data_IF_981579426599
#
_entry.id   IF_981579426599
#
_cell.length_a   1.000
_cell.length_b   1.000
_cell.length_c   1.000
_cell.angle_alpha   90.00
_cell.angle_beta   90.00
_cell.angle_gamma   90.00
#
_symmetry.space_group_name_H-M   'P 1'
#
loop_
_entity.id
_entity.type
_entity.pdbx_description
1 polymer ?
#
# COMPACT_ATOMS: atom_id res chain seq x y z
N UNK A 1 -7.34 -60.79 59.76
CA UNK A 1 -7.94 -60.15 58.54
C UNK A 1 -8.04 -58.61 58.13
N UNK A 2 -6.90 -58.78 57.08
CA UNK A 2 -6.64 -56.89 56.84
C UNK A 2 -7.29 -56.98 55.63
N UNK A 3 -8.09 -55.35 55.47
CA UNK A 3 -8.76 -54.97 54.02
C UNK A 3 -7.55 -54.31 52.65
N UNK A 4 -7.90 -54.75 51.96
CA UNK A 4 -7.17 -53.88 50.75
C UNK A 4 -7.49 -52.79 50.62
N UNK A 5 -6.16 -52.15 50.00
CA UNK A 5 -6.63 -50.52 49.78
C UNK A 5 -5.99 -50.57 48.11
N UNK A 6 -6.76 -49.72 47.40
CA UNK A 6 -7.21 -49.68 46.08
C UNK A 6 -6.66 -48.86 45.95
N UNK A 7 -5.27 -48.52 44.75
CA UNK A 7 -4.64 -47.67 44.46
C UNK A 7 -5.09 -46.93 42.81
N UNK A 8 -5.69 -45.76 42.99
CA UNK A 8 -6.18 -45.17 42.13
C UNK A 8 -4.88 -44.65 41.45
N UNK A 9 -4.93 -44.83 39.74
CA UNK A 9 -4.14 -44.34 38.91
C UNK A 9 -4.45 -43.06 38.24
N UNK A 10 -3.53 -41.76 38.68
CA UNK A 10 -4.24 -40.58 38.23
C UNK A 10 -3.06 -40.64 36.89
N UNK A 11 -4.07 -40.30 35.76
CA UNK A 11 -3.22 -39.94 34.83
C UNK A 11 -2.95 -38.64 34.42
N UNK A 12 -1.77 -37.97 34.40
CA UNK A 12 -1.30 -36.90 34.20
C UNK A 12 -1.78 -36.67 32.77
N UNK A 13 -2.52 -35.87 32.51
CA UNK A 13 -2.81 -35.52 30.89
C UNK A 13 -2.18 -34.30 30.26
N UNK A 14 -0.76 -34.37 30.01
CA UNK A 14 0.28 -33.43 29.26
C UNK A 14 -0.50 -32.79 27.93
N UNK A 15 -0.55 -31.47 28.19
CA UNK A 15 -1.46 -30.53 27.18
C UNK A 15 0.00 -30.19 25.91
N UNK A 16 0.29 -30.68 25.47
CA UNK A 16 1.27 -30.70 24.03
C UNK A 16 0.53 -28.87 23.66
N UNK A 17 0.98 -28.03 24.21
CA UNK A 17 1.54 -26.56 23.42
C UNK A 17 1.81 -26.81 22.49
N UNK A 18 0.89 -26.53 21.31
CA UNK A 18 1.93 -27.08 19.92
C UNK A 18 1.94 -25.29 19.97
N UNK A 19 3.30 -25.33 19.73
CA UNK A 19 4.47 -23.79 19.48
C UNK A 19 4.05 -23.89 17.83
N UNK A 20 3.15 -23.12 17.28
CA UNK A 20 2.46 -22.90 16.15
C UNK A 20 4.07 -21.85 15.56
N UNK A 21 4.94 -22.44 15.34
CA UNK A 21 6.69 -21.96 14.66
C UNK A 21 6.50 -21.72 12.86
N UNK A 22 7.13 -20.86 12.55
CA UNK A 22 7.21 -21.20 11.03
C UNK A 22 6.46 -21.54 9.96
N UNK A 23 5.32 -21.46 9.67
CA UNK A 23 4.05 -22.03 8.41
C UNK A 23 3.80 -21.30 7.81
N UNK A 24 3.37 -21.24 6.77
CA UNK A 24 1.96 -19.96 6.10
C UNK A 24 0.73 -20.93 6.18
N UNK A 25 -0.05 -20.25 6.46
CA UNK A 25 -1.81 -20.45 6.89
C UNK A 25 -2.30 -19.80 5.61
N UNK A 26 -3.55 -20.12 5.02
CA UNK A 26 -4.52 -19.73 4.13
C UNK A 26 -5.65 -18.70 5.57
N UNK A 27 -5.95 -17.60 5.17
CA UNK A 27 -6.94 -17.19 6.69
C UNK A 27 -7.89 -16.05 5.63
N UNK A 28 -9.48 -16.60 6.17
CA UNK A 28 -10.68 -15.21 5.40
C UNK A 28 -10.26 -14.00 6.41
N UNK A 29 -9.72 -13.00 5.90
CA UNK A 29 -9.63 -11.74 7.25
C UNK A 29 -10.12 -10.85 6.53
N UNK A 30 -10.66 -9.63 6.57
CA UNK A 30 -10.78 -8.72 6.36
C UNK A 30 -12.01 -8.93 4.45
N UNK A 31 -12.68 -10.01 4.95
CA UNK A 31 -13.13 -9.85 3.67
C UNK A 31 -12.22 -10.68 2.36
N UNK A 32 -10.58 -11.41 2.78
CA UNK A 32 -10.03 -11.57 1.55
C UNK A 32 -9.49 -13.22 2.05
N UNK A 33 -9.16 -13.46 1.31
CA UNK A 33 -8.16 -14.82 1.29
C UNK A 33 -6.57 -14.09 1.03
N UNK A 34 -6.40 -14.45 2.65
CA UNK A 34 -4.88 -14.07 3.06
C UNK A 34 -3.95 -15.20 3.45
N UNK A 35 -2.84 -14.94 2.82
CA UNK A 35 -1.40 -15.99 3.07
C UNK A 35 -0.94 -15.46 4.24
N UNK A 36 -0.77 -15.94 5.37
CA UNK A 36 -0.11 -15.55 6.30
C UNK A 36 0.96 -16.59 6.76
N UNK A 37 2.43 -15.96 7.03
CA UNK A 37 3.69 -16.77 7.66
C UNK A 37 3.65 -15.94 8.94
N UNK A 38 3.55 -16.74 10.05
CA UNK A 38 3.95 -16.60 11.67
C UNK A 38 5.65 -16.69 11.44
N UNK A 39 6.47 -15.96 12.04
CA UNK A 39 8.01 -16.01 11.82
C UNK A 39 7.89 -17.09 13.34
N UNK A 40 9.05 -17.63 13.81
CA UNK A 40 9.44 -18.23 14.95
C UNK A 40 10.06 -16.89 16.07
N UNK A 41 10.71 -16.31 15.31
CA UNK A 41 11.20 -14.98 16.49
C UNK A 41 10.33 -13.80 16.30
N UNK A 42 10.74 -12.76 17.34
CA UNK A 42 10.10 -11.37 17.67
C UNK A 42 11.52 -10.70 16.79
N UNK A 43 10.66 -9.42 16.44
CA UNK A 43 11.67 -8.33 15.71
C UNK A 43 12.70 -8.16 16.88
N UNK A 44 14.03 -7.78 16.37
CA UNK A 44 15.17 -7.42 16.81
C UNK A 44 14.92 -6.08 17.62
N UNK A 45 13.63 -5.11 17.26
CA UNK A 45 13.05 -3.67 17.79
C UNK A 45 12.13 -3.97 18.53
N UNK A 46 12.06 -2.82 19.26
CA UNK A 46 10.46 -3.06 19.86
C UNK A 46 9.92 -4.34 20.75
N UNK A 47 8.52 -4.45 20.57
CA UNK A 47 8.11 -5.02 21.88
C UNK A 47 7.44 -6.74 21.23
N UNK A 48 7.14 -6.74 19.80
CA UNK A 48 6.53 -7.59 19.21
C UNK A 48 7.15 -8.38 17.87
N UNK A 49 6.13 -9.00 17.30
CA UNK A 49 6.93 -9.30 15.69
C UNK A 49 6.26 -7.91 15.02
N UNK A 50 7.34 -7.72 14.07
CA UNK A 50 6.90 -6.92 12.84
C UNK A 50 5.03 -7.23 12.05
N UNK A 51 4.89 -6.48 11.45
CA UNK A 51 3.77 -7.34 10.28
C UNK A 51 4.16 -6.52 8.69
N UNK A 52 4.76 -6.88 8.02
CA UNK A 52 4.60 -6.91 6.10
C UNK A 52 3.48 -7.30 5.68
N UNK A 53 2.36 -6.55 5.07
CA UNK A 53 1.22 -6.83 4.41
C UNK A 53 1.91 -6.55 3.19
N UNK A 54 2.10 -7.24 1.94
CA UNK A 54 2.12 -6.94 0.75
C UNK A 54 1.29 -7.52 -0.19
N UNK A 55 0.78 -6.64 -0.79
CA UNK A 55 0.03 -5.76 -2.33
C UNK A 55 0.24 -7.11 -3.88
N UNK A 56 -0.22 -8.15 -3.89
CA UNK A 56 0.58 -8.26 -5.30
C UNK A 56 -0.26 -7.49 -6.77
N UNK A 57 0.29 -7.63 -7.46
CA UNK A 57 -0.30 -6.77 -9.08
C UNK A 57 -1.32 -7.32 -9.80
N UNK A 58 -1.49 -6.62 -10.64
CA UNK A 58 -2.59 -7.34 -11.31
C UNK A 58 -2.48 -8.85 -11.91
N UNK A 59 -3.11 -9.65 -12.28
CA UNK A 59 -3.18 -11.17 -12.72
C UNK A 59 -2.43 -12.07 -11.81
N UNK A 60 -1.70 -11.27 -10.43
CA UNK A 60 -1.42 -11.89 -9.50
C UNK A 60 -2.26 -12.45 -8.42
N UNK A 61 -2.13 -13.14 -7.14
CA UNK A 61 -2.68 -13.36 -6.27
C UNK A 61 -1.81 -13.14 -4.97
N UNK A 62 -2.51 -13.53 -3.96
CA UNK A 62 -1.52 -13.51 -2.36
C UNK A 62 -0.88 -15.08 -2.67
N UNK A 63 -1.01 -16.46 -3.04
CA UNK A 63 -0.40 -17.45 -3.27
C UNK A 63 0.66 -17.04 -4.27
N UNK A 64 0.49 -17.05 -5.05
CA UNK A 64 1.39 -16.81 -6.18
C UNK A 64 2.94 -15.74 -5.49
N UNK A 65 2.14 -14.61 -4.49
CA UNK A 65 3.67 -14.05 -3.93
C UNK A 65 4.26 -15.10 -2.60
N UNK A 66 3.27 -16.09 -2.21
CA UNK A 66 3.85 -16.50 -1.18
C UNK A 66 4.77 -17.87 -2.04
N UNK A 67 4.39 -18.33 -3.08
CA UNK A 67 5.17 -19.15 -4.05
C UNK A 67 6.42 -18.41 -4.43
N UNK A 68 6.62 -17.80 -4.86
CA UNK A 68 7.15 -16.74 -5.61
C UNK A 68 8.08 -15.61 -4.81
N UNK A 69 7.65 -15.11 -4.41
CA UNK A 69 8.29 -13.60 -3.59
C UNK A 69 9.22 -13.98 -2.63
N UNK A 70 9.80 -14.99 -2.36
CA UNK A 70 10.98 -15.24 -1.35
C UNK A 70 10.87 -14.18 -0.69
N UNK A 71 9.33 -13.95 0.59
CA UNK A 71 9.17 -13.94 1.98
C UNK A 71 10.04 -14.21 3.34
N UNK A 72 9.74 -15.72 3.35
CA UNK A 72 10.66 -16.47 4.38
C UNK A 72 11.39 -16.35 5.08
N UNK A 73 12.54 -15.51 4.84
CA UNK A 73 13.85 -15.06 4.68
C UNK A 73 13.77 -13.90 5.93
N UNK A 74 12.78 -13.24 4.82
CA UNK A 74 12.86 -11.82 5.55
C UNK A 74 11.99 -11.83 6.76
N UNK A 75 11.01 -12.87 6.84
CA UNK A 75 10.03 -13.22 8.22
C UNK A 75 10.86 -13.77 9.20
N UNK A 76 11.67 -14.47 8.92
CA UNK A 76 12.98 -15.30 10.29
C UNK A 76 13.39 -14.33 10.57
N UNK A 77 14.40 -13.65 9.67
CA UNK A 77 15.71 -12.98 10.06
C UNK A 77 14.88 -11.34 10.89
N UNK A 78 14.02 -10.92 10.60
CA UNK A 78 13.07 -9.36 11.13
C UNK A 78 12.78 -10.06 11.90
N UNK A 79 11.99 -11.05 11.99
CA UNK A 79 10.85 -11.39 13.78
C UNK A 79 9.27 -10.42 13.02
N UNK A 80 9.30 -10.93 11.84
CA UNK A 80 7.88 -9.92 10.93
C UNK A 80 7.54 -11.05 10.25
N UNK A 81 6.03 -10.97 10.57
CA UNK A 81 4.82 -11.38 10.20
C UNK A 81 4.26 -11.27 8.65
N UNK A 82 4.69 -12.03 7.81
CA UNK A 82 4.40 -11.79 6.24
C UNK A 82 2.48 -12.23 6.37
N UNK A 83 1.36 -10.99 5.63
CA UNK A 83 0.21 -10.92 5.28
C UNK A 83 0.43 -10.70 3.49
N UNK A 84 -0.30 -11.52 2.60
CA UNK A 84 -0.30 -11.66 1.37
C UNK A 84 -1.55 -11.66 1.07
N UNK A 85 -2.12 -10.76 0.91
CA UNK A 85 -4.00 -10.72 0.65
C UNK A 85 -3.71 -10.79 -0.84
N UNK A 86 -5.18 -11.70 -1.40
CA UNK A 86 -5.67 -11.71 -2.38
C UNK A 86 -7.12 -10.53 -2.81
N UNK A 87 -6.57 -10.01 -3.61
CA UNK A 87 -7.89 -8.45 -3.61
C UNK A 87 -9.14 -9.58 -3.61
N UNK A 88 -9.81 -8.38 -3.05
CA UNK A 88 -11.26 -9.43 -2.80
C UNK A 88 -12.30 -8.84 -4.09
N UNK A 89 -13.34 -9.89 -4.45
CA UNK A 89 -14.51 -10.05 -6.19
C UNK A 89 -13.74 -9.92 -7.25
N UNK A 90 -12.12 -10.37 -7.20
CA UNK A 90 -11.56 -10.84 -8.22
C UNK A 90 -11.00 -9.26 -8.98
N UNK A 91 -10.61 -8.00 -7.92
CA UNK A 91 -10.58 -6.69 -8.12
C UNK A 91 -11.39 -5.96 -9.32
N UNK A 92 -10.70 -5.06 -9.71
CA UNK A 92 -11.76 -4.02 -10.87
C UNK A 92 -11.58 -4.22 -12.60
N UNK A 93 -10.35 -4.72 -12.58
CA UNK A 93 -10.55 -5.79 -14.01
C UNK A 93 -9.09 -6.52 -13.80
N UNK A 94 -8.68 -7.92 -14.35
CA UNK A 94 -7.97 -8.73 -14.07
C UNK A 94 -7.40 -9.05 -12.63
N UNK A 95 -8.23 -9.14 -11.84
CA UNK A 95 -7.00 -8.99 -10.06
C UNK A 95 -6.00 -7.70 -9.86
N UNK A 96 -6.56 -7.05 -10.45
CA UNK A 96 -5.97 -5.62 -9.97
C UNK A 96 -6.73 -4.50 -8.77
N UNK A 97 -5.76 -3.88 -8.02
CA UNK A 97 -6.03 -3.32 -7.04
C UNK A 97 -7.01 -1.63 -7.59
N UNK A 98 -8.17 -1.07 -7.39
CA UNK A 98 -8.55 0.21 -7.32
C UNK A 98 -7.60 1.13 -6.67
N UNK A 99 -6.56 1.06 -7.67
CA UNK A 99 -5.60 2.50 -7.38
C UNK A 99 -5.66 3.92 -8.25
N UNK A 100 -6.35 3.71 -9.15
CA UNK A 100 -6.45 4.79 -9.89
C UNK A 100 -7.61 6.08 -9.81
N UNK A 101 -7.82 7.48 -10.40
CA UNK A 101 -8.26 8.28 -9.90
C UNK A 101 -7.64 9.07 -8.24
N UNK A 102 -8.87 9.68 -7.86
CA UNK A 102 -8.25 10.86 -6.80
C UNK A 102 -9.05 10.85 -5.53
N UNK A 103 -10.06 10.07 -5.90
CA UNK A 103 -11.32 9.94 -5.11
C UNK A 103 -11.19 8.51 -4.09
N UNK A 104 -10.46 8.58 -2.92
CA UNK A 104 -10.61 7.44 -2.05
C UNK A 104 -10.76 7.75 -0.24
N UNK A 105 -11.41 6.82 -0.11
CA UNK A 105 -11.66 7.14 1.68
C UNK A 105 -11.31 5.53 2.09
N UNK A 106 -10.93 6.09 3.66
CA UNK A 106 -10.38 4.85 4.49
C UNK A 106 -11.55 3.56 4.54
N UNK A 107 -13.01 4.17 4.52
CA UNK A 107 -13.92 3.00 4.49
C UNK A 107 -14.78 2.46 3.86
N UNK A 108 -14.26 2.57 1.78
CA UNK A 108 -14.65 2.00 0.89
C UNK A 108 -13.80 2.09 0.17
N UNK A 109 -14.19 0.69 -1.02
CA UNK A 109 -12.91 0.21 -2.24
C UNK A 109 -12.26 -0.88 -1.80
N UNK A 110 -11.17 -0.82 -1.92
CA UNK A 110 -10.15 -1.93 -1.36
C UNK A 110 -9.01 -1.19 -0.36
N UNK A 111 -8.83 -0.14 -0.45
CA UNK A 111 -8.77 0.60 1.30
C UNK A 111 -9.23 -0.05 2.41
N UNK A 112 -10.81 0.23 2.78
CA UNK A 112 -11.03 -0.22 4.14
C UNK A 112 -11.01 -1.95 4.20
N UNK A 113 -10.42 -2.76 3.58
CA UNK A 113 -9.78 -4.19 3.90
C UNK A 113 -8.88 -4.16 3.90
N UNK A 114 -7.94 -3.55 3.36
CA UNK A 114 -6.17 -3.62 3.81
C UNK A 114 -6.26 -2.96 5.26
N UNK A 115 -6.81 -1.56 5.83
CA UNK A 115 -6.41 -1.08 6.71
C UNK A 115 -6.95 -2.39 7.83
N UNK A 116 -8.68 -2.99 7.49
CA UNK A 116 -8.67 -4.07 8.79
C UNK A 116 -8.15 -5.12 9.04
N UNK A 117 -7.66 -5.68 7.62
CA UNK A 117 -6.51 -6.42 7.59
C UNK A 117 -5.38 -6.56 8.92
N UNK A 118 -5.00 -5.04 8.30
CA UNK A 118 -4.09 -4.65 9.34
C UNK A 118 -3.93 -4.61 11.36
N UNK A 119 -4.97 -3.90 11.15
CA UNK A 119 -6.07 -3.54 12.63
C UNK A 119 -6.22 -5.18 13.07
N UNK A 120 -6.81 -6.25 12.49
CA UNK A 120 -7.28 -7.72 12.50
C UNK A 120 -6.05 -8.61 13.06
N UNK A 121 -5.11 -8.53 11.93
CA UNK A 121 -3.52 -9.27 12.71
C UNK A 121 -2.59 -8.28 13.63
N UNK A 122 -3.47 -7.14 14.24
CA UNK A 122 -2.41 -6.62 14.97
C UNK A 122 -2.90 -7.10 16.40
N UNK A 123 -4.57 -7.09 16.46
CA UNK A 123 -5.38 -6.97 17.39
C UNK A 123 -5.43 -8.67 18.01
N UNK A 124 -5.14 -9.71 17.07
CA UNK A 124 -4.78 -11.18 17.16
C UNK A 124 -3.91 -11.15 18.04
N UNK A 125 -3.43 -11.38 19.54
CA UNK A 125 -2.68 -12.01 20.24
C UNK A 125 -1.67 -12.88 19.33
N UNK A 126 -2.24 -13.98 18.97
CA UNK A 126 -1.57 -15.31 18.19
C UNK A 126 -0.25 -14.97 17.25
N UNK A 127 -0.64 -13.82 16.73
CA UNK A 127 0.51 -12.60 15.78
C UNK A 127 1.34 -12.24 16.71
N UNK A 128 0.85 -11.47 17.71
CA UNK A 128 1.60 -10.78 18.69
C UNK A 128 2.44 -9.52 18.02
N UNK A 129 1.63 -8.88 17.15
CA UNK A 129 1.88 -7.84 15.94
C UNK A 129 2.29 -6.58 16.64
N UNK A 130 3.36 -5.91 16.82
CA UNK A 130 3.89 -4.66 17.23
C UNK A 130 3.08 -3.67 16.84
N UNK A 131 2.44 -2.60 17.62
CA UNK A 131 1.37 -1.75 16.77
C UNK A 131 2.69 -0.64 15.88
N UNK A 132 3.63 -0.49 16.68
CA UNK A 132 4.82 0.34 16.22
C UNK A 132 5.23 0.03 14.34
N UNK A 133 5.26 -1.33 14.42
CA UNK A 133 5.95 -2.24 12.89
C UNK A 133 5.04 -2.13 12.15
N UNK A 134 4.09 -2.06 12.12
CA UNK A 134 3.23 -2.23 10.66
C UNK A 134 3.62 -1.85 9.09
N UNK A 135 3.82 -2.52 8.35
CA UNK A 135 4.96 -2.50 6.79
C UNK A 135 3.44 -2.34 5.49
N UNK A 136 3.35 -1.74 4.84
CA UNK A 136 2.90 -2.22 3.73
C UNK A 136 3.08 -1.86 2.51
N UNK A 137 3.52 -3.24 1.76
CA UNK A 137 4.03 -2.85 0.85
C UNK A 137 3.50 -3.07 -0.41
N UNK A 138 3.92 -3.26 -1.87
CA UNK A 138 3.27 -3.11 -2.95
C UNK A 138 3.70 -3.27 -4.50
N UNK A 139 3.55 -4.19 -5.04
CA UNK A 139 3.56 -4.18 -6.64
C UNK A 139 2.94 -3.77 -7.98
N UNK A 140 2.98 -2.94 -8.61
CA UNK A 140 1.85 -2.47 -10.33
C UNK A 140 1.21 -1.96 -9.45
N UNK A 141 -0.09 -2.54 -9.48
CA UNK A 141 -1.32 -1.70 -9.38
C UNK A 141 -1.42 -1.97 -7.47
N UNK A 142 -0.89 -3.25 -6.98
CA UNK A 142 -0.65 -3.03 -5.54
C UNK A 142 0.21 -1.90 -5.00
N UNK A 143 1.14 -1.88 -5.61
CA UNK A 143 2.17 -0.76 -5.32
C UNK A 143 1.34 0.50 -5.36
N UNK A 144 0.84 0.91 -6.13
CA UNK A 144 -0.22 2.42 -6.03
C UNK A 144 -1.29 1.81 -5.01
N UNK A 145 -1.93 1.21 -4.75
CA UNK A 145 -2.61 0.48 -3.58
C UNK A 145 -1.90 0.83 -2.35
N UNK A 146 -1.19 0.61 -2.11
CA UNK A 146 0.03 0.47 -0.81
C UNK A 146 0.47 2.45 -0.69
N UNK A 147 0.63 2.80 -1.77
CA UNK A 147 0.70 4.59 -1.72
C UNK A 147 -0.60 5.10 -1.32
N UNK A 148 -1.72 4.99 -1.67
CA UNK A 148 -3.02 4.94 -1.31
C UNK A 148 -3.37 5.20 -0.02
N UNK A 149 -2.95 3.64 0.15
CA UNK A 149 -3.24 3.26 1.92
C UNK A 149 -2.15 3.66 2.53
N UNK A 150 -1.56 3.43 2.75
CA UNK A 150 -0.12 4.55 3.69
C UNK A 150 -0.27 6.11 3.44
N UNK A 151 -0.65 6.93 2.90
CA UNK A 151 -1.29 8.31 2.98
C UNK A 151 -2.48 8.31 3.48
N UNK A 152 -3.81 7.06 3.96
CA UNK A 152 -5.13 7.20 3.99
C UNK A 152 -5.01 7.13 5.83
N UNK A 153 -3.81 5.89 5.76
CA UNK A 153 -4.13 5.68 7.52
C UNK A 153 -2.29 5.55 7.78
N UNK A 154 -1.52 6.77 7.74
CA UNK A 154 0.01 6.47 7.80
C UNK A 154 -0.12 6.82 9.50
N UNK A 155 -0.86 6.71 10.36
CA UNK A 155 -0.75 6.34 11.92
C UNK A 155 -0.77 5.07 11.98
N UNK A 156 -1.33 3.79 10.90
CA UNK A 156 -1.63 2.66 11.20
C UNK A 156 0.05 2.02 9.85
N UNK A 157 0.25 2.72 9.38
CA UNK A 157 1.73 2.24 8.47
C UNK A 157 2.63 2.80 9.06
N UNK A 158 3.96 2.40 9.86
CA UNK A 158 5.01 2.49 9.90
C UNK A 158 5.82 2.84 8.88
N UNK A 159 5.83 2.23 7.60
CA UNK A 159 6.67 2.54 6.49
C UNK A 159 5.67 1.80 5.26
N UNK A 160 6.17 2.14 3.81
CA UNK A 160 5.29 1.93 2.96
C UNK A 160 6.76 1.55 1.82
N UNK A 161 5.87 0.42 0.74
CA UNK A 161 7.02 0.06 -0.44
C UNK A 161 5.90 -0.08 -1.81
N UNK A 162 6.75 0.90 -2.38
CA UNK A 162 5.93 1.44 -3.89
C UNK A 162 6.58 0.64 -5.13
N UNK A 163 6.80 -0.42 -5.78
CA UNK A 163 7.25 -1.27 -6.85
C UNK A 163 6.27 -1.21 -7.79
N UNK A 164 7.29 -1.10 -8.99
CA UNK A 164 6.56 -0.21 -9.79
C UNK A 164 5.27 0.06 -10.31
N UNK A 165 5.05 0.72 -9.20
CA UNK A 165 3.31 1.27 -8.45
C UNK A 165 3.70 2.67 -9.27
N UNK A 166 2.10 3.41 -10.16
CA UNK A 166 1.71 4.54 -10.22
C UNK A 166 1.82 5.81 -9.37
N UNK A 167 2.12 6.79 -9.41
CA UNK A 167 1.52 7.99 -8.47
C UNK A 167 0.27 7.92 -8.11
N UNK A 168 0.11 8.95 -6.98
CA UNK A 168 -1.26 9.03 -6.40
C UNK A 168 -1.65 10.10 -7.88
N UNK A 169 -3.19 10.07 -7.94
CA UNK A 169 -3.85 10.75 -9.09
C UNK A 169 -3.85 10.31 -10.53
N UNK A 170 -2.89 9.25 -11.16
CA UNK A 170 -2.75 8.53 -12.01
C UNK A 170 -3.96 7.41 -12.65
N UNK A 171 -4.95 8.08 -14.07
CA UNK A 171 -6.15 7.46 -14.26
C UNK A 171 -5.65 6.14 -15.16
N UNK A 172 -6.22 5.08 -15.50
CA UNK A 172 -5.97 3.80 -16.25
C UNK A 172 -5.32 3.89 -17.17
N UNK A 173 -5.81 5.30 -17.85
CA UNK A 173 -4.46 6.06 -19.49
C UNK A 173 -3.37 5.99 -19.49
N UNK A 174 -2.82 6.83 -18.28
CA UNK A 174 -1.70 7.09 -17.55
C UNK A 174 -0.81 6.15 -17.10
N UNK A 175 -0.92 4.75 -17.30
CA UNK A 175 -0.29 4.09 -16.42
C UNK A 175 1.30 3.69 -16.95
N UNK A 176 1.09 3.78 -18.39
CA UNK A 176 2.85 4.02 -19.24
C UNK A 176 3.47 5.34 -19.84
N UNK A 177 2.55 6.07 -18.90
CA UNK A 177 2.62 7.51 -19.57
C UNK A 177 2.92 8.25 -17.90
N UNK A 178 3.92 8.89 -17.93
CA UNK A 178 3.36 10.26 -16.22
C UNK A 178 2.55 10.71 -16.69
N UNK A 179 0.89 10.91 -16.02
CA UNK A 179 0.21 11.71 -16.12
C UNK A 179 0.45 12.74 -14.78
N UNK A 180 1.09 12.94 -14.00
CA UNK A 180 1.03 13.36 -12.45
C UNK A 180 2.18 14.03 -12.27
N UNK A 181 2.23 15.08 -11.25
CA UNK A 181 3.98 15.55 -11.09
C UNK A 181 3.90 15.60 -9.09
N UNK A 182 4.77 15.96 -8.63
CA UNK A 182 5.39 15.62 -7.04
C UNK A 182 4.33 17.03 -6.68
N UNK A 183 3.68 17.89 -7.07
CA UNK A 183 2.93 18.92 -6.03
C UNK A 183 1.48 18.25 -6.09
N UNK A 184 0.52 17.56 -7.06
CA UNK A 184 -0.53 16.96 -7.00
C UNK A 184 -0.13 15.99 -6.11
N UNK A 185 0.76 15.50 -6.40
CA UNK A 185 0.81 13.79 -5.51
C UNK A 185 0.99 13.96 -3.49
N UNK A 186 2.04 15.19 -3.48
CA UNK A 186 1.81 16.28 -2.29
C UNK A 186 0.54 16.03 -1.83
N UNK A 187 0.06 17.21 -2.59
CA UNK A 187 -1.61 17.50 -2.51
C UNK A 187 -2.41 16.15 -2.03
N UNK A 188 -2.66 15.55 -2.71
CA UNK A 188 -3.84 14.47 -3.11
C UNK A 188 -3.33 13.34 -1.68
N UNK A 189 -2.22 13.20 -1.25
CA UNK A 189 -1.32 12.48 0.24
C UNK A 189 -2.02 13.66 1.51
N UNK A 190 -1.52 14.70 1.53
CA UNK A 190 -1.84 15.16 2.50
C UNK A 190 -3.17 15.77 2.90
N UNK A 191 -4.18 15.65 1.51
CA UNK A 191 -5.40 15.59 2.02
C UNK A 191 -6.30 13.87 2.18
N UNK A 192 -5.63 13.21 1.89
CA UNK A 192 -5.96 12.15 2.31
C UNK A 192 -5.67 11.42 3.96
N UNK A 193 -4.63 11.80 4.40
CA UNK A 193 -4.12 11.86 5.64
C UNK A 193 -5.16 12.67 6.74
N UNK A 194 -5.44 14.01 6.23
CA UNK A 194 -6.06 14.56 6.93
C UNK A 194 -5.94 15.28 8.31
N UNK A 195 -6.66 14.51 9.62
CA UNK A 195 -6.15 14.80 10.74
C UNK A 195 -4.82 13.69 11.02
N UNK A 196 -4.85 12.56 9.92
CA UNK A 196 -3.85 12.08 11.02
C UNK A 196 -2.16 12.39 9.87
N UNK A 197 -2.40 13.46 9.26
CA UNK A 197 -1.33 14.00 8.82
C UNK A 197 0.61 13.96 9.87
N UNK A 198 -0.03 14.26 10.67
CA UNK A 198 1.34 14.42 12.08
C UNK A 198 1.59 12.94 12.03
N UNK A 199 1.15 11.73 11.72
CA UNK A 199 1.71 10.93 11.50
C UNK A 199 2.88 10.28 10.19
N UNK A 200 2.84 11.20 9.21
CA UNK A 200 3.72 11.27 8.36
C UNK A 200 5.65 11.34 9.02
N UNK A 201 5.21 12.05 10.28
CA UNK A 201 6.59 12.56 10.94
C UNK A 201 7.74 11.11 11.01
N UNK A 202 6.69 9.87 11.05
CA UNK A 202 7.43 8.73 11.63
C UNK A 202 7.30 7.79 10.69
N UNK A 203 7.07 8.05 9.43
CA UNK A 203 6.49 6.93 8.63
C UNK A 203 7.93 7.19 7.55
N UNK A 204 7.98 5.55 7.09
CA UNK A 204 9.33 5.44 6.28
C UNK A 204 8.81 4.79 4.89
N UNK A 205 9.71 5.04 3.70
CA UNK A 205 9.11 5.15 2.45
C UNK A 205 10.41 4.04 1.41
N UNK A 206 9.96 3.08 0.65
CA UNK A 206 10.77 2.67 -0.39
C UNK A 206 9.96 2.64 -1.72
N UNK A 207 10.81 2.92 -2.53
CA UNK A 207 10.16 3.17 -4.02
C UNK A 207 10.95 2.20 -4.71
N UNK A 208 11.13 1.40 -5.72
CA UNK A 208 11.34 0.57 -6.74
C UNK A 208 10.82 0.63 -7.80
N UNK A 209 11.64 0.78 -9.49
CA UNK A 209 11.26 0.38 -10.56
C UNK A 209 12.49 0.05 -11.41
N UNK A 210 12.36 -0.41 -12.47
CA UNK A 210 13.07 -1.15 -13.57
C UNK A 210 13.80 -0.20 -14.79
N UNK A 211 14.51 -0.14 -15.09
CA UNK A 211 14.67 0.46 -16.19
C UNK A 211 14.31 -0.11 -17.57
N UNK A 212 13.54 -1.63 -17.28
CA UNK A 212 13.20 -2.67 -18.65
C UNK A 212 11.48 -2.30 -18.34
N UNK A 213 11.10 -1.67 -17.62
CA UNK A 213 9.35 -1.46 -17.48
C UNK A 213 9.11 -1.25 -17.98
N UNK A 214 8.17 -1.63 -19.01
CA UNK A 214 7.57 -1.06 -20.12
C UNK A 214 5.76 -0.97 -19.94
N UNK A 215 5.54 -1.58 -18.35
CA UNK A 215 4.25 -1.31 -18.85
C UNK A 215 3.55 0.01 -17.36
N UNK A 216 4.56 -0.13 -16.29
CA UNK A 216 4.33 0.96 -15.65
C UNK A 216 5.60 2.37 -16.19
N UNK A 217 5.02 3.58 -16.12
CA UNK A 217 6.03 4.51 -16.76
C UNK A 217 7.12 4.25 -15.10
N UNK A 218 8.31 4.63 -15.64
CA UNK A 218 9.75 4.39 -14.65
C UNK A 218 9.49 5.77 -13.88
N UNK A 219 9.53 6.71 -14.04
CA UNK A 219 9.48 8.10 -13.66
C UNK A 219 8.28 8.22 -12.77
N UNK A 220 7.46 6.94 -12.39
CA UNK A 220 6.31 7.05 -11.33
C UNK A 220 7.25 7.02 -9.97
N UNK A 221 8.66 6.10 -9.83
CA UNK A 221 9.14 5.39 -8.40
C UNK A 221 9.94 7.71 -8.11
N UNK A 222 10.30 7.80 -9.33
CA UNK A 222 10.95 8.82 -8.75
C UNK A 222 9.61 10.36 -7.99
N UNK A 223 8.61 10.19 -8.95
CA UNK A 223 7.64 10.91 -7.94
C UNK A 223 7.11 10.65 -6.65
N UNK A 224 6.98 9.55 -6.80
CA UNK A 224 6.53 8.86 -5.32
C UNK A 224 7.63 9.12 -4.12
N UNK A 225 9.22 9.28 -4.43
CA UNK A 225 9.89 9.11 -3.58
C UNK A 225 9.86 10.70 -3.08
N UNK A 226 9.98 11.90 -4.47
CA UNK A 226 9.93 13.06 -3.65
C UNK A 226 9.17 13.41 -3.37
N UNK A 227 7.56 12.84 -3.59
CA UNK A 227 6.54 13.40 -2.75
C UNK A 227 6.65 12.84 -1.75
N UNK A 228 6.98 11.43 -1.20
CA UNK A 228 7.71 10.93 0.37
C UNK A 228 8.28 12.37 0.68
N UNK A 229 9.42 12.46 0.24
CA UNK A 229 10.50 13.75 0.81
C UNK A 229 9.84 14.33 1.37
N UNK A 230 9.03 14.91 0.51
CA UNK A 230 8.34 16.17 0.57
C UNK A 230 7.17 16.44 1.67
N UNK A 231 6.58 15.06 2.06
CA UNK A 231 5.55 15.18 2.96
C UNK A 231 6.28 15.18 4.11
N UNK A 232 7.74 14.36 4.05
CA UNK A 232 8.40 13.96 5.53
C UNK A 232 8.60 15.49 6.05
N UNK A 233 8.90 16.27 5.65
CA UNK A 233 9.77 17.60 6.00
C UNK A 233 10.93 17.77 5.25
N UNK A 234 10.98 17.25 3.84
CA UNK A 234 11.60 17.81 3.03
C UNK A 234 13.27 17.38 3.40
N UNK A 235 13.04 16.28 3.29
CA UNK A 235 14.39 15.22 3.67
C UNK A 235 15.83 15.60 2.80
N UNK A 236 16.61 15.89 2.86
CA UNK A 236 18.01 16.40 2.44
C UNK A 236 18.58 14.64 1.53
N UNK A 237 18.51 15.21 -0.03
CA UNK A 237 18.78 14.28 -1.11
C UNK A 237 20.39 14.08 -0.91
N UNK A 238 20.18 12.39 -0.28
CA UNK A 238 21.79 11.96 -0.01
C UNK A 238 22.34 12.10 -1.65
N UNK A 239 22.00 12.34 -2.88
CA UNK A 239 22.55 12.24 -3.81
C UNK A 239 22.11 10.53 -4.82
N UNK A 240 23.17 10.81 -5.83
CA UNK A 240 22.84 9.07 -6.71
C UNK A 240 24.13 8.00 -6.08
N UNK A 241 23.79 7.09 -5.83
CA UNK A 241 24.15 5.85 -5.30
C UNK A 241 24.46 6.10 -4.15
N UNK A 242 23.19 6.21 -2.94
CA UNK A 242 24.11 6.53 -1.22
C UNK A 242 24.04 5.20 -0.87
N UNK A 243 23.70 4.21 -1.34
CA UNK A 243 24.06 3.05 -1.24
C UNK A 243 24.45 1.99 -2.59
N UNK A 244 25.39 1.18 -2.72
CA UNK A 244 25.75 0.28 -4.03
C UNK A 244 24.43 -0.60 -4.21
N UNK A 245 24.08 -0.84 -5.36
CA UNK A 245 22.58 -1.59 -5.61
C UNK A 245 23.52 -2.67 -5.53
N UNK A 246 24.10 -3.30 -6.14
CA UNK A 246 25.26 -4.31 -6.95
C UNK A 246 25.64 -5.31 -5.30
N UNK A 247 25.54 -4.47 -4.11
CA UNK A 247 25.75 -4.98 -2.67
C UNK A 247 24.41 -5.85 -1.93
N UNK A 248 23.37 -5.49 -2.46
CA UNK A 248 22.10 -5.69 -1.84
C UNK A 248 21.78 -6.79 -2.04
N UNK A 249 21.31 -7.42 -1.15
CA UNK A 249 20.79 -8.92 -0.98
C UNK A 249 19.90 -9.35 -2.62
N UNK A 250 20.35 -10.44 -3.16
CA UNK A 250 19.80 -11.24 -4.70
C UNK A 250 20.72 -11.28 -5.17
N UNK A 251 20.08 -11.51 -6.69
CA UNK A 251 21.04 -12.70 -7.15
C UNK A 251 21.54 -11.42 -8.87
N UNK A 252 22.76 -11.33 -9.04
CA UNK A 252 23.00 -10.37 -9.73
C UNK A 252 22.23 -8.45 -9.23
N UNK A 253 22.07 -8.13 -8.46
CA UNK A 253 21.44 -7.07 -8.59
C UNK A 253 22.28 -5.53 -9.26
N UNK A 254 21.62 -5.06 -9.75
CA UNK A 254 22.14 -4.04 -10.55
C UNK A 254 21.46 -3.33 -10.76
N UNK A 255 21.97 -1.26 -10.99
CA UNK A 255 21.05 -0.43 -10.37
C UNK A 255 21.35 0.97 -10.15
N UNK A 256 20.80 1.82 -9.67
CA UNK A 256 21.11 2.96 -9.15
C UNK A 256 20.18 3.31 -7.94
N UNK A 257 20.78 3.74 -7.11
CA UNK A 257 20.08 4.25 -5.80
C UNK A 257 19.54 5.50 -5.02
N UNK A 258 18.56 6.34 -4.74
CA UNK A 258 18.72 7.50 -4.37
C UNK A 258 17.83 7.51 -2.83
N UNK A 259 18.34 8.38 -1.90
CA UNK A 259 17.74 8.39 -0.89
C UNK A 259 17.52 9.91 -0.19
N UNK A 260 16.75 9.51 0.86
CA UNK A 260 16.30 11.16 1.25
C UNK A 260 16.14 11.08 2.74
N UNK A 261 17.11 11.96 3.38
CA UNK A 261 17.36 12.03 4.95
C UNK A 261 17.08 12.77 5.54
N UNK A 262 16.02 12.78 7.16
CA UNK A 262 15.58 13.84 8.04
C UNK A 262 17.28 13.79 8.72
N UNK A 263 16.75 14.80 9.84
CA UNK A 263 17.89 14.70 10.80
C UNK A 263 18.11 14.04 11.91
N UNK A 264 17.64 13.06 11.69
CA UNK A 264 17.49 11.45 12.28
C UNK A 264 17.70 10.56 11.46
N UNK A 265 17.69 10.38 10.30
CA UNK A 265 18.55 9.49 9.17
C UNK A 265 17.81 9.04 7.78
N UNK A 266 17.75 8.08 7.23
CA UNK A 266 16.94 7.86 6.20
C UNK A 266 15.76 7.56 5.90
N UNK A 267 14.75 8.45 5.29
CA UNK A 267 13.28 8.59 5.42
C UNK A 267 12.78 7.77 3.87
N UNK A 268 13.66 7.52 2.67
CA UNK A 268 13.14 7.30 1.62
C UNK A 268 14.64 6.84 0.87
N UNK A 269 13.83 5.46 0.65
CA UNK A 269 14.79 4.68 0.18
C UNK A 269 14.42 4.37 -1.61
N UNK A 270 15.22 5.35 -2.67
CA UNK A 270 14.50 4.68 -3.91
C UNK A 270 15.45 3.61 -4.99
N UNK A 271 14.97 2.61 -5.53
CA UNK A 271 15.90 2.04 -6.70
C UNK A 271 15.75 1.54 -7.53
N UNK A 272 15.87 2.29 -8.95
CA UNK A 272 15.96 2.11 -10.12
C UNK A 272 16.94 0.95 -10.45
N UNK A 273 16.20 -0.29 -10.51
CA UNK A 273 16.94 -1.31 -11.16
C UNK A 273 17.07 -1.99 -12.46
N UNK A 274 18.08 -2.18 -13.04
CA UNK A 274 18.20 -3.03 -14.30
C UNK A 274 18.19 -4.62 -14.71
N UNK A 275 17.06 -5.11 -15.47
CA UNK A 275 17.14 -6.55 -15.67
C UNK A 275 15.93 -7.26 -14.96
N UNK A 276 15.25 -6.82 -14.22
CA UNK A 276 14.00 -7.00 -13.35
C UNK A 276 12.58 -7.42 -14.56
N UNK A 277 12.25 -5.72 -15.45
CA UNK A 277 10.97 -5.35 -16.00
C UNK A 277 10.32 -5.26 -15.25
N UNK A 278 9.01 -5.28 -15.60
CA UNK A 278 7.69 -5.63 -14.59
C UNK A 278 7.56 -6.96 -14.27
N UNK A 279 7.84 -6.57 -12.61
CA UNK A 279 8.20 -8.14 -12.45
C UNK A 279 8.56 -7.71 -10.87
N UNK A 280 7.78 -8.31 -9.60
CA UNK A 280 8.51 -8.31 -8.37
C UNK A 280 9.82 -8.99 -8.27
N UNK A 281 11.26 -8.47 -7.85
CA UNK A 281 12.59 -9.15 -7.55
C UNK A 281 12.32 -9.71 -6.80
N UNK A 282 12.88 -11.37 -6.96
CA UNK A 282 12.53 -12.25 -5.40
C UNK A 282 14.09 -12.52 -5.16
N UNK A 283 15.14 -11.75 -6.25
CA UNK A 283 16.34 -12.30 -5.70
C UNK A 283 16.78 -13.25 -6.14
N UNK A 284 17.01 -14.35 -5.04
CA UNK A 284 17.44 -16.01 -5.06
C UNK A 284 16.38 -16.87 -5.07
N UNK A 285 14.97 -16.08 -4.88
CA UNK A 285 13.51 -16.78 -4.51
C UNK A 285 13.45 -18.11 -5.88
N UNK A 286 12.32 -18.56 -5.87
CA UNK A 286 12.24 -19.55 -6.92
C UNK A 286 11.49 -18.65 -8.30
N UNK A 287 11.80 -18.81 -9.08
CA UNK A 287 12.18 -18.08 -10.24
C UNK A 287 10.49 -18.13 -10.54
N UNK A 288 9.20 -17.91 -10.72
CA UNK A 288 8.18 -17.74 -11.11
C UNK A 288 7.75 -18.10 -12.65
N UNK A 289 6.60 -19.11 -13.18
CA UNK A 289 6.67 -18.80 -14.41
C UNK A 289 6.41 -17.19 -14.77
N UNK A 290 6.29 -17.03 -16.55
CA UNK A 290 6.10 -15.94 -16.75
C UNK A 290 4.48 -15.01 -16.66
N UNK A 291 3.83 -15.88 -16.13
CA UNK A 291 2.47 -15.34 -15.46
C UNK A 291 2.13 -14.91 -14.37
N UNK A 292 3.26 -15.47 -13.96
CA UNK A 292 3.40 -14.86 -12.12
C UNK A 292 4.16 -13.77 -11.71
N UNK A 293 4.69 -12.77 -12.82
CA UNK A 293 4.81 -11.56 -12.60
C UNK A 293 6.43 -11.74 -11.55
N UNK A 294 7.07 -12.69 -11.18
CA UNK A 294 7.82 -13.00 -10.42
C UNK A 294 9.29 -13.19 -11.21
N UNK A 295 10.35 -12.19 -10.76
CA UNK A 295 11.57 -12.42 -11.15
C UNK A 295 12.48 -13.02 -10.30
N UNK A 296 12.97 -14.32 -10.23
CA UNK A 296 14.25 -14.92 -9.76
C UNK A 296 15.49 -14.39 -9.81
N UNK A 297 15.68 -13.14 -10.24
CA UNK A 297 16.65 -12.42 -10.69
C UNK A 297 16.73 -11.18 -10.15
N UNK A 298 17.88 -9.99 -9.28
CA UNK A 298 17.79 -8.78 -9.08
C UNK A 298 18.03 -8.89 -7.79
N UNK A 299 17.80 -7.60 -7.10
CA UNK A 299 17.29 -7.55 -5.52
C UNK A 299 16.47 -8.92 -4.59
N UNK A 300 16.77 -8.88 -3.96
CA UNK A 300 14.94 -9.67 -2.90
C UNK A 300 14.54 -8.20 -2.34
N UNK A 301 13.48 -8.18 -3.04
CA UNK A 301 12.74 -6.76 -2.51
C UNK A 301 12.31 -6.77 -1.34
N UNK A 302 12.00 -8.18 -0.84
CA UNK A 302 10.91 -8.63 0.58
C UNK A 302 11.87 -8.72 1.71
N UNK A 303 13.38 -8.84 0.97
CA UNK A 303 14.32 -8.67 2.27
C UNK A 303 14.90 -7.51 2.38
N UNK A 304 15.18 -6.63 1.10
CA UNK A 304 15.04 -5.35 1.27
C UNK A 304 14.62 -4.28 1.87
N UNK A 305 13.10 -4.58 1.85
CA UNK A 305 12.46 -3.29 2.59
C UNK A 305 12.43 -4.06 4.18
N UNK A 306 12.42 -5.49 4.46
CA UNK A 306 12.13 -5.79 5.86
C UNK A 306 13.51 -5.39 6.79
N UNK A 307 14.63 -5.10 6.04
CA UNK A 307 15.77 -4.76 6.68
C UNK A 307 15.86 -3.43 6.21
N UNK A 308 15.53 -2.81 5.57
CA UNK A 308 15.53 -1.00 5.72
C UNK A 308 14.52 -0.36 6.67
N UNK A 309 13.07 -1.35 6.66
CA UNK A 309 12.16 -0.99 7.31
C UNK A 309 12.48 -1.26 9.20
N UNK A 310 13.61 -2.07 9.06
CA UNK A 310 13.77 -2.48 10.70
C UNK A 310 15.12 -1.87 11.07
N UNK A 311 16.16 -1.02 10.29
CA UNK A 311 17.52 -0.54 10.39
C UNK A 311 16.84 1.34 10.57
N UNK A 312 15.77 1.31 9.99
CA UNK A 312 15.37 3.37 10.05
C UNK A 312 13.91 3.11 10.83
N UNK A 313 13.78 2.88 11.71
CA UNK A 313 12.40 2.45 12.45
C UNK A 313 12.46 3.57 13.19
N UNK A 314 11.15 4.25 13.45
CA UNK A 314 10.94 5.30 14.16
C UNK A 314 10.03 5.56 15.08
N UNK A 315 9.34 4.17 15.51
CA UNK A 315 7.98 3.85 15.87
C UNK A 315 8.94 3.16 17.34
N UNK A 316 9.77 2.14 16.43
CA UNK A 316 10.04 0.90 17.73
C UNK A 316 10.35 1.43 18.74
N UNK A 317 10.95 2.33 19.33
CA UNK A 317 11.85 2.89 20.27
C UNK A 317 10.73 3.41 21.92
N UNK A 318 9.14 2.94 21.60
CA UNK A 318 8.47 3.55 22.60
C UNK A 318 7.30 3.04 22.20
N UNK A 319 6.10 3.38 23.02
CA UNK A 319 4.94 2.65 23.36
C UNK A 319 3.91 3.61 22.14
N UNK A 320 4.65 3.57 21.23
CA UNK A 320 3.10 3.83 19.73
C UNK A 320 1.98 3.55 19.85
N UNK A 321 1.03 3.60 20.28
CA UNK A 321 -0.56 3.73 20.35
C UNK A 321 -0.73 4.54 18.92
N UNK A 322 -1.24 3.82 17.52
CA UNK A 322 -1.99 4.18 16.41
C UNK A 322 -3.42 4.81 16.71
N UNK A 323 -3.87 4.66 18.29
CA UNK A 323 -5.14 5.02 18.21
C UNK A 323 -5.41 5.26 19.82
N UNK A 324 -4.89 6.82 19.89
CA UNK A 324 -5.54 7.84 20.91
C UNK A 324 -7.09 7.07 21.20
N UNK A 325 -8.24 6.32 21.75
CA UNK A 325 -8.95 6.07 22.53
C UNK A 325 -8.42 7.51 23.40
N UNK A 326 -9.03 8.74 23.39
CA UNK A 326 -8.97 9.74 24.33
C UNK A 326 -10.37 9.11 25.63
N UNK A 327 -10.19 7.99 26.24
CA UNK A 327 -10.66 7.73 27.47
C UNK A 327 -9.91 9.11 28.04
N UNK A 328 -11.02 10.18 27.79
CA UNK A 328 -10.71 12.00 28.82
C UNK A 328 -10.21 10.98 29.92
N UNK A 329 -9.25 11.81 30.45
CA UNK A 329 -8.57 12.10 31.26
C UNK A 329 -8.74 13.04 31.74
N UNK A 330 -10.03 13.43 31.89
CA UNK A 330 -10.44 14.92 32.86
C UNK A 330 -9.53 15.15 33.86
N UNK A 331 -9.06 15.63 34.72
CA UNK A 331 -8.13 15.71 35.85
C UNK A 331 -8.84 15.90 36.89
N UNK A 332 -8.48 14.79 37.44
CA UNK A 332 -9.04 14.72 38.66
C UNK A 332 -8.09 14.30 39.73
N UNK A 333 -7.49 15.12 40.57
CA UNK A 333 -6.67 15.54 42.07
C UNK A 333 -7.12 14.47 42.82
N UNK A 334 -6.56 12.92 43.25
CA UNK A 334 -7.12 12.20 44.43
C UNK A 334 -7.22 13.34 45.72
N UNK A 335 -8.40 13.15 46.07
CA UNK A 335 -9.14 13.60 47.43
C UNK A 335 -10.31 12.83 47.88
N UNK A 336 -10.15 11.84 48.39
CA UNK A 336 -10.90 10.87 49.03
C UNK A 336 -12.19 11.67 50.45
N UNK A 337 -12.99 11.32 50.53
CA UNK A 337 -14.08 11.72 51.47
C UNK A 337 -15.23 11.12 51.26
N UNK A 338 -15.82 9.80 51.73
CA UNK A 338 -16.69 10.27 52.31
C UNK A 338 -18.57 9.57 52.06
N UNK A 339 -18.98 9.05 51.91
CA UNK A 339 -20.17 8.25 52.36
C UNK A 339 -21.83 9.14 52.43
N UNK A 340 -22.60 8.21 51.58
CA UNK A 340 -24.21 8.18 52.33
C UNK A 340 -24.92 8.83 51.86
N UNK A 341 -26.29 8.36 51.40
CA UNK A 341 -27.72 8.41 51.63
C UNK A 341 -28.29 8.45 49.97
N UNK A 342 -29.58 7.88 49.41
CA UNK A 342 -30.70 7.52 50.09
C UNK A 342 -32.11 8.06 49.12
N UNK A 343 -32.75 7.39 48.67
CA UNK A 343 -33.99 7.31 48.35
C UNK A 343 -34.70 8.31 47.29
N UNK A 344 -35.16 7.75 46.46
CA UNK A 344 -36.54 7.44 46.15
C UNK A 344 -37.40 9.06 44.90
N UNK A 345 -38.46 7.98 44.28
CA UNK A 345 -39.46 9.01 43.86
C UNK A 345 -39.41 9.04 42.15
N UNK A 346 -40.37 8.16 41.12
CA UNK A 346 -41.79 8.08 40.68
C UNK A 346 -42.12 9.33 39.42
N UNK A 347 -42.08 8.54 38.29
CA UNK A 347 -43.36 8.77 37.82
C UNK A 347 -42.90 9.92 36.34
N UNK A 348 -43.72 9.67 35.43
CA UNK A 348 -44.64 8.98 34.48
C UNK A 348 -44.70 9.65 32.90
N UNK A 349 -45.17 8.89 31.95
CA UNK A 349 -46.14 9.69 30.76
C UNK A 349 -44.94 10.79 29.82
N UNK A 350 -45.19 10.01 28.22
CA UNK A 350 -46.43 9.62 26.94
C UNK A 350 -45.81 9.53 26.33
N UNK A 351 -45.70 8.46 25.31
CA UNK A 351 -46.64 8.34 24.10
C UNK A 351 -46.38 9.41 22.81
N UNK A 352 -46.03 8.78 21.99
CA UNK A 352 -46.81 8.97 20.40
C UNK A 352 -45.29 8.94 19.29
N UNK A 353 -45.16 8.05 18.40
CA UNK A 353 -46.17 7.24 17.74
C UNK A 353 -46.06 8.29 16.27
N UNK A 354 -45.62 7.41 15.51
CA UNK A 354 -45.80 7.76 13.37
C UNK A 354 -44.37 6.93 12.91
N UNK A 355 -44.99 6.10 12.38
CA UNK A 355 -44.50 5.27 11.42
C UNK A 355 -43.80 6.13 9.72
N UNK A 356 -43.29 5.95 9.17
CA UNK A 356 -43.67 5.42 7.63
C UNK A 356 -42.52 5.37 6.98
N UNK A 357 -41.87 4.41 6.25
CA UNK A 357 -41.58 3.66 5.02
C UNK A 357 -41.59 4.87 3.39
N UNK A 358 -40.30 4.32 2.92
CA UNK A 358 -40.29 4.05 1.67
C UNK A 358 -40.45 5.07 0.49
N UNK A 359 -39.48 4.88 -0.10
CA UNK A 359 -39.07 4.35 -1.70
C UNK A 359 -38.66 5.86 -2.51
N UNK A 360 -37.42 5.92 -3.16
CA UNK A 360 -37.46 6.05 -4.53
C UNK A 360 -38.21 6.59 -5.83
N UNK A 361 -37.44 7.37 -6.80
CA UNK A 361 -38.05 7.17 -8.10
C UNK A 361 -37.79 9.19 -8.64
N UNK A 362 -36.81 9.16 -9.43
CA UNK A 362 -36.49 9.66 -10.71
C UNK A 362 -36.84 10.76 -11.64
N UNK A 363 -36.50 11.26 -11.60
CA UNK A 363 -36.56 12.54 -13.35
C UNK A 363 -37.70 13.31 -13.57
N UNK A 364 -37.46 14.40 -13.71
CA UNK A 364 -38.15 15.18 -14.82
C UNK A 364 -37.37 16.43 -15.30
N UNK A 365 -37.09 16.63 -16.74
CA UNK A 365 -36.37 17.83 -17.17
C UNK A 365 -36.98 18.79 -18.49
N UNK A 366 -36.62 20.06 -18.10
CA UNK A 366 -36.65 21.13 -18.87
C UNK A 366 -38.21 21.82 -19.06
N UNK A 367 -38.17 22.77 -19.16
CA UNK A 367 -38.72 24.22 -20.36
C UNK A 367 -37.70 25.60 -20.38
N UNK A 368 -37.68 25.98 -21.37
CA UNK A 368 -37.45 27.38 -21.95
C UNK A 368 -36.53 28.36 -21.49
N UNK A 369 -36.18 29.24 -22.34
CA UNK A 369 -36.00 29.32 -23.91
C UNK A 369 -35.67 30.93 -24.12
N UNK A 370 -34.92 31.23 -25.28
CA UNK A 370 -34.65 32.42 -25.63
C UNK A 370 -33.74 33.34 -25.23
N UNK A 371 -32.34 33.27 -25.97
CA UNK A 371 -32.23 34.46 -27.43
C UNK A 371 -31.86 36.14 -26.51
N UNK A 372 -31.00 36.44 -27.04
CA UNK A 372 -29.95 36.52 -27.99
C UNK A 372 -29.22 37.90 -28.43
N UNK A 373 -27.96 38.39 -29.00
CA UNK A 373 -27.56 39.47 -28.83
C UNK A 373 -26.01 39.69 -29.21
N UNK A 374 -25.09 39.61 -30.22
CA UNK A 374 -24.33 40.11 -30.45
C UNK A 374 -23.00 41.42 -30.43
N UNK A 375 -22.02 41.18 -30.18
CA UNK A 375 -21.56 42.20 -30.02
C UNK A 375 -20.11 41.78 -30.25
N UNK A 376 -19.01 41.80 -30.76
CA UNK A 376 -17.43 41.64 -31.52
C UNK A 376 -17.03 42.47 -31.28
N UNK A 377 -15.31 42.53 -31.12
CA UNK A 377 -14.34 43.32 -31.87
C UNK A 377 -12.98 43.05 -30.84
N UNK A 378 -11.83 42.79 -31.65
CA UNK A 378 -10.76 42.84 -30.86
C UNK A 378 -9.46 42.07 -31.13
N UNK A 379 -8.74 42.58 -32.47
CA UNK A 379 -7.88 41.67 -33.10
C UNK A 379 -7.03 42.57 -32.47
N UNK A 380 -5.55 41.65 -32.10
CA UNK A 380 -4.43 41.58 -32.28
C UNK A 380 -3.09 41.21 -32.56
N UNK A 381 -2.87 40.46 -33.51
CA UNK A 381 -1.57 39.47 -33.48
C UNK A 381 -0.44 40.52 -33.59
N UNK A 382 0.68 39.89 -33.06
CA UNK A 382 2.39 40.22 -33.01
C UNK A 382 2.90 39.07 -33.50
N UNK A 383 3.65 38.92 -34.26
CA UNK A 383 4.55 37.47 -34.95
C UNK A 383 6.08 38.14 -34.90
N UNK A 384 6.95 37.47 -34.69
CA UNK A 384 8.40 38.06 -35.34
C UNK A 384 9.19 38.04 -34.28
N UNK A 385 10.47 37.13 -33.77
CA UNK A 385 11.60 37.66 -33.39
C UNK A 385 12.34 36.13 -32.97
N UNK A 386 13.29 35.77 -33.72
CA UNK A 386 14.15 34.47 -33.52
C UNK A 386 15.69 34.86 -32.93
N UNK A 387 16.28 34.08 -31.99
CA UNK A 387 17.12 32.92 -32.47
C UNK A 387 17.55 32.17 -31.22
N UNK A 388 18.08 30.83 -31.62
CA UNK A 388 18.91 30.29 -30.53
C UNK A 388 18.54 28.44 -30.95
N UNK A 389 19.37 27.98 -31.69
CA UNK A 389 19.03 26.47 -32.27
C UNK A 389 19.97 25.97 -31.15
N UNK A 390 19.54 24.59 -31.26
CA UNK A 390 19.94 23.31 -30.62
C UNK A 390 19.86 22.33 -31.97
N UNK A 391 21.02 21.56 -32.35
CA UNK A 391 21.22 20.53 -33.00
C UNK A 391 21.59 19.20 -32.29
N UNK A 392 20.25 18.49 -32.63
CA UNK A 392 20.64 17.37 -32.49
C UNK A 392 21.90 16.58 -33.04
N UNK A 393 22.75 15.25 -33.32
CA UNK A 393 23.67 14.89 -33.59
C UNK A 393 22.96 13.43 -34.47
N UNK A 394 23.31 13.65 -35.95
CA UNK A 394 22.58 12.88 -36.61
C UNK A 394 23.50 11.15 -37.22
N UNK A 395 23.13 10.23 -36.47
CA UNK A 395 23.84 9.25 -36.42
C UNK A 395 22.88 7.97 -36.16
N UNK A 396 21.71 7.89 -36.91
CA UNK A 396 21.14 6.29 -36.72
C UNK A 396 20.19 5.93 -37.74
N UNK A 397 20.42 5.33 -38.71
CA UNK A 397 19.50 5.25 -39.50
C UNK A 397 18.84 3.65 -39.50
N UNK A 398 17.90 4.34 -39.52
CA UNK A 398 16.51 2.89 -39.60
C UNK A 398 16.82 2.06 -40.79
N UNK A 399 17.53 1.44 -40.71
CA UNK A 399 17.33 0.22 -41.92
C UNK A 399 16.06 -0.78 -41.75
N UNK A 400 15.46 -1.04 -43.05
CA UNK A 400 14.34 -1.95 -42.89
C UNK A 400 14.83 -3.18 -42.37
N UNK A 401 14.46 -3.89 -41.56
CA UNK A 401 13.97 -5.13 -40.85
C UNK A 401 12.24 -5.51 -40.73
N UNK A 402 11.66 -6.67 -42.36
CA UNK A 402 12.12 -7.87 -41.95
C UNK A 402 11.59 -8.43 -41.03
N UNK A 403 9.87 -9.14 -41.33
CA UNK A 403 9.01 -9.72 -40.31
C UNK A 403 9.57 -10.57 -39.59
N UNK A 404 9.51 -10.46 -38.24
CA UNK A 404 9.26 -11.54 -37.37
C UNK A 404 8.06 -11.00 -36.15
N UNK A 405 7.11 -11.81 -36.10
CA UNK A 405 5.86 -11.66 -35.14
C UNK A 405 6.16 -11.53 -33.61
N UNK A 406 5.78 -10.14 -33.23
CA UNK A 406 6.38 -9.83 -31.75
C UNK A 406 4.81 -10.16 -31.25
N UNK A 407 4.47 -10.88 -30.59
CA UNK A 407 3.40 -11.15 -30.10
C UNK A 407 2.81 -9.54 -29.06
N UNK A 408 1.69 -8.39 -29.64
CA UNK A 408 1.29 -7.98 -28.99
C UNK A 408 0.36 -8.05 -27.57
N UNK A 409 0.41 -8.09 -26.54
CA UNK A 409 -0.27 -8.65 -25.41
C UNK A 409 -1.94 -8.37 -25.81
N UNK A 410 -2.87 -9.28 -25.48
CA UNK A 410 -4.18 -8.79 -26.01
C UNK A 410 -5.40 -8.05 -25.20
N UNK A 411 -4.56 -6.93 -23.97
CA UNK A 411 -5.44 -7.09 -22.99
C UNK A 411 -6.00 -5.62 -23.53
N UNK A 412 -5.10 -4.50 -24.09
CA UNK A 412 -5.13 -3.37 -24.54
C UNK A 412 -6.15 -3.35 -25.60
N UNK A 413 -6.75 -4.20 -26.48
CA UNK A 413 -7.69 -4.09 -27.35
C UNK A 413 -8.60 -3.85 -26.36
N UNK A 414 -9.44 -4.71 -24.97
CA UNK A 414 -10.58 -4.82 -24.72
C UNK A 414 -10.69 -3.74 -24.11
N UNK A 415 -10.06 -3.03 -23.34
CA UNK A 415 -10.06 -0.96 -22.60
C UNK A 415 -10.42 0.10 -23.63
N UNK A 416 -10.07 -0.10 -24.59
CA UNK A 416 -10.86 0.52 -25.88
C UNK A 416 -11.76 0.39 -26.20
N UNK A 417 -12.66 -1.13 -26.75
CA UNK A 417 -14.35 -1.02 -27.09
C UNK A 417 -14.64 -0.88 -26.03
N UNK A 418 -14.36 -1.31 -24.64
CA UNK A 418 -15.67 -0.83 -23.55
C UNK A 418 -15.98 0.84 -23.52
N UNK A 419 -15.06 1.75 -23.74
CA UNK A 419 -15.42 3.22 -24.31
C UNK A 419 -16.64 3.05 -25.17
N UNK A 420 -15.96 2.82 -26.25
CA UNK A 420 -16.90 2.86 -27.78
C UNK A 420 -18.46 2.58 -27.60
N UNK A 421 -18.73 1.59 -26.80
CA UNK A 421 -19.79 0.48 -26.54
C UNK A 421 -20.96 1.84 -25.39
N UNK A 422 -20.22 2.62 -24.51
CA UNK A 422 -20.69 3.79 -23.71
C UNK A 422 -21.05 4.67 -24.22
N UNK A 423 -20.85 5.57 -25.07
CA UNK A 423 -20.77 6.50 -26.17
C UNK A 423 -21.54 6.11 -26.89
N UNK A 424 -22.58 4.95 -27.68
CA UNK A 424 -23.20 4.60 -28.54
C UNK A 424 -24.84 4.06 -27.93
N UNK A 425 -25.20 4.60 -26.37
CA UNK A 425 -26.25 4.93 -25.75
C UNK A 425 -27.03 6.11 -25.25
N UNK A 426 -26.08 7.15 -25.78
CA UNK A 426 -26.07 8.75 -25.57
C UNK A 426 -26.30 9.39 -27.29
N UNK A 427 -27.28 9.12 -28.11
CA UNK A 427 -27.71 9.49 -29.20
C UNK A 427 -29.30 8.81 -29.76
#
# INVERSE_FOLDING_TARGET
MSPLRIAGLVAAAMSISSSAHAAWETKQLAGMSVEVYTPAGMSPIGSGRALMIALHGCAQTGSQLQQYGNFESAAEDFGMVVALPTVPGGGVIAGCWNYYGATHTRTSGHNKPIIELAQSLRDDAGYGVDPAQIYLVGFSSGGGQALIVGCLAPEIFAGVGVSAGPSLGTSVSQIAQVGTNVGQTVTLCQQYAGANAASFDTQLAITFTDSNDFTVAQGYAQINAEMYATIYGGGTLLGSAPFDVASLPGTNPAGSALAYDDAEGERVASISSMGVGHNWPSGSGTAGPPTSYVAGTGLNLSYFAAETFTANARRADGEWNPGGEDSGSDGGSDAGSGSEGGESGSEAGEAGGGSNDDAAGTDGGSTGGGAGGEGGSGISTATAGADGGYVPPSGCQCSSIGDTQGAAVPWFAAACVALRLRRRRAV
#
